data_IF_309504913087
#
_entry.id   IF_309504913087
#
_cell.length_a   1.000
_cell.length_b   1.000
_cell.length_c   1.000
_cell.angle_alpha   90.00
_cell.angle_beta   90.00
_cell.angle_gamma   90.00
#
_symmetry.space_group_name_H-M   'P 1'
#
loop_
_entity.id
_entity.type
_entity.pdbx_description
1 polymer ?
#
# COMPACT_ATOMS: atom_id res chain seq x y z
N UNK A 1 21.97 -6.39 0.99
CA UNK A 1 20.77 -6.66 1.51
C UNK A 1 19.88 -5.66 1.98
N UNK A 2 19.11 -5.57 1.00
CA UNK A 2 18.03 -4.34 1.13
C UNK A 2 16.73 -4.83 2.20
N UNK A 3 16.85 -4.28 3.30
CA UNK A 3 15.89 -5.00 4.44
C UNK A 3 14.86 -4.57 3.79
N UNK A 4 14.17 -5.70 3.17
CA UNK A 4 12.39 -5.63 2.89
C UNK A 4 11.51 -5.82 4.16
N UNK A 5 12.14 -5.33 5.21
CA UNK A 5 11.34 -5.15 6.66
C UNK A 5 10.17 -3.95 6.87
N UNK A 6 8.80 -4.37 6.88
CA UNK A 6 8.29 -3.72 6.67
C UNK A 6 8.26 -2.28 7.39
N UNK A 7 7.74 -1.49 7.35
CA UNK A 7 8.29 0.22 7.72
C UNK A 7 7.17 -0.29 9.30
N UNK A 8 6.06 -0.94 9.39
CA UNK A 8 5.34 -0.59 10.72
C UNK A 8 5.71 -1.77 11.84
N UNK A 9 6.81 -2.71 11.58
CA UNK A 9 7.68 -2.89 12.00
C UNK A 9 8.82 -2.23 13.16
N UNK A 10 9.36 -1.71 12.06
CA UNK A 10 10.63 -0.83 12.37
C UNK A 10 10.50 0.31 13.06
N UNK A 11 9.49 0.91 12.60
CA UNK A 11 9.14 2.39 12.75
C UNK A 11 7.58 2.63 12.84
N UNK A 12 6.87 1.87 14.32
CA UNK A 12 5.34 2.11 14.17
C UNK A 12 4.50 3.52 14.39
N UNK A 13 5.36 4.51 14.75
CA UNK A 13 4.77 5.19 15.06
C UNK A 13 4.83 6.27 13.53
N UNK A 14 5.54 6.14 12.12
CA UNK A 14 5.60 7.01 10.71
C UNK A 14 4.44 6.80 10.67
N UNK A 15 3.52 7.48 9.71
CA UNK A 15 2.04 7.92 9.25
C UNK A 15 2.42 7.97 7.60
N UNK A 16 3.59 8.42 7.20
CA UNK A 16 3.55 8.62 5.88
C UNK A 16 5.13 8.49 5.36
N UNK A 17 5.12 8.19 3.42
CA UNK A 17 6.48 6.97 3.27
C UNK A 17 5.82 7.34 2.07
N UNK A 18 7.33 7.98 1.21
CA UNK A 18 6.97 7.78 -0.57
C UNK A 18 7.66 5.94 -0.85
N UNK A 19 6.90 5.87 -1.56
CA UNK A 19 7.15 4.31 -2.02
C UNK A 19 6.86 4.34 -3.88
N UNK A 20 7.29 2.74 -4.19
CA UNK A 20 7.02 2.99 -5.80
C UNK A 20 5.95 1.79 -5.77
N UNK A 21 5.11 2.17 -6.59
CA UNK A 21 4.41 0.70 -7.16
C UNK A 21 5.06 -0.15 -8.27
N UNK A 22 5.26 -1.37 -7.61
CA UNK A 22 5.47 -2.66 -8.31
C UNK A 22 4.75 -3.79 -8.45
N UNK A 23 3.61 -3.93 -8.68
CA UNK A 23 2.43 -4.51 -9.44
C UNK A 23 1.70 -3.96 -9.13
N UNK A 24 0.35 -4.15 -10.29
CA UNK A 24 -1.10 -3.56 -10.22
C UNK A 24 -2.16 -4.90 -11.09
N UNK A 25 -2.79 -4.74 -9.62
CA UNK A 25 -3.74 -5.68 -10.40
C UNK A 25 -5.46 -4.88 -9.64
N UNK A 26 -5.90 -4.59 -11.13
CA UNK A 26 -7.05 -3.87 -11.19
C UNK A 26 -7.02 -1.85 -10.18
N UNK A 27 -7.63 -2.10 -9.19
CA UNK A 27 -7.37 -1.34 -7.84
C UNK A 27 -7.05 -2.39 -6.79
N UNK A 28 -5.86 -3.32 -6.91
CA UNK A 28 -5.32 -4.07 -5.90
C UNK A 28 -3.52 -3.28 -6.42
N UNK A 29 -3.41 -3.17 -4.96
CA UNK A 29 -1.32 -1.80 -5.55
C UNK A 29 -0.65 -2.98 -4.52
N UNK A 30 0.67 -3.05 -4.85
CA UNK A 30 1.79 -3.50 -4.28
C UNK A 30 3.09 -2.63 -4.30
N UNK A 31 3.26 -2.24 -3.29
CA UNK A 31 4.54 -1.66 -3.03
C UNK A 31 5.82 -1.92 -2.85
N UNK A 32 6.97 -1.21 -3.07
CA UNK A 32 8.18 -1.32 -2.47
C UNK A 32 8.67 -1.56 -1.32
N UNK A 33 7.67 -0.77 -0.71
CA UNK A 33 8.03 -0.56 1.37
C UNK A 33 6.47 -0.76 1.61
N UNK A 34 6.06 -1.44 2.58
CA UNK A 34 4.74 -1.14 3.40
C UNK A 34 4.86 -0.73 4.71
N UNK A 35 4.11 0.26 4.57
CA UNK A 35 4.06 1.53 5.89
C UNK A 35 2.49 0.98 6.71
N UNK A 36 1.28 0.74 5.99
CA UNK A 36 0.03 -0.22 6.25
C UNK A 36 0.44 -1.49 6.60
N UNK A 37 -0.25 -1.63 7.81
CA UNK A 37 -0.52 -3.34 8.37
C UNK A 37 -1.69 -3.94 7.78
N UNK A 38 -1.44 -5.21 7.36
CA UNK A 38 -2.24 -6.14 6.83
C UNK A 38 -3.67 -6.54 7.98
N UNK A 39 -4.53 -6.79 7.43
CA UNK A 39 -5.80 -7.54 8.66
C UNK A 39 -5.39 -8.91 8.63
N UNK A 40 -5.90 -9.64 9.32
CA UNK A 40 -5.71 -11.07 9.81
C UNK A 40 -5.82 -11.61 11.16
N UNK A 41 -5.96 -12.73 11.48
CA UNK A 41 -5.89 -13.49 12.44
C UNK A 41 -6.79 -12.80 13.73
N UNK A 42 -8.01 -11.84 13.36
CA UNK A 42 -8.47 -11.01 14.56
C UNK A 42 -8.52 -10.02 14.61
N UNK A 43 -7.07 -9.04 13.36
CA UNK A 43 -6.15 -8.05 13.91
C UNK A 43 -6.86 -7.09 12.55
N UNK A 44 -7.56 -5.78 12.74
CA UNK A 44 -7.87 -4.90 11.77
C UNK A 44 -6.64 -4.68 11.02
N UNK A 45 -6.93 -4.48 9.64
CA UNK A 45 -5.64 -3.55 8.83
C UNK A 45 -6.19 -1.89 9.25
N UNK A 46 -5.05 -1.21 8.76
CA UNK A 46 -4.87 0.26 8.61
C UNK A 46 -5.32 0.59 7.31
N UNK A 47 -5.71 1.98 7.27
CA UNK A 47 -6.34 2.65 6.55
C UNK A 47 -5.70 3.79 6.42
N UNK A 48 -5.97 4.32 5.28
CA UNK A 48 -5.09 5.74 5.01
C UNK A 48 -5.61 6.22 3.86
N UNK A 49 -4.47 6.59 2.80
CA UNK A 49 -4.53 7.50 1.39
C UNK A 49 -3.34 7.32 0.84
N UNK A 50 -3.29 7.12 -0.29
CA UNK A 50 -2.52 7.04 -1.41
C UNK A 50 -2.02 8.22 -2.45
N UNK A 51 -1.33 9.06 -2.42
CA UNK A 51 -1.07 10.23 -3.52
C UNK A 51 -0.77 9.60 -4.72
N UNK A 52 -1.53 9.60 -5.60
CA UNK A 52 -0.84 9.28 -7.04
C UNK A 52 -1.36 10.36 -7.91
N UNK A 53 -0.24 11.19 -8.57
CA UNK A 53 -0.39 12.37 -9.14
C UNK A 53 -1.03 13.63 -8.46
N UNK A 54 -2.48 13.88 -9.28
CA UNK A 54 -3.23 14.95 -8.70
C UNK A 54 -4.18 14.35 -8.08
N UNK A 55 -4.48 12.95 -7.48
CA UNK A 55 -5.41 12.35 -6.92
C UNK A 55 -4.89 12.01 -5.17
N UNK A 56 -5.91 12.00 -4.83
CA UNK A 56 -5.54 11.42 -3.26
C UNK A 56 -7.04 10.11 -3.14
N UNK A 57 -6.37 9.16 -2.94
CA UNK A 57 -7.20 7.86 -3.13
C UNK A 57 -7.06 6.86 -2.07
N UNK A 58 -8.43 6.46 -1.49
CA UNK A 58 -8.38 5.73 -0.05
C UNK A 58 -7.70 4.69 -0.52
N UNK A 59 -7.01 4.36 0.80
CA UNK A 59 -7.23 2.82 1.30
C UNK A 59 -7.71 2.23 2.14
N UNK A 60 -8.27 0.97 1.50
CA UNK A 60 -9.91 0.70 2.07
C UNK A 60 -9.59 -0.40 2.82
N UNK A 61 -8.26 -1.25 1.92
CA UNK A 61 -8.35 -2.92 2.38
C UNK A 61 -6.70 -2.79 2.65
N UNK A 62 -6.47 -3.43 3.31
CA UNK A 62 -4.76 -4.10 3.37
C UNK A 62 -4.69 -5.70 3.85
N UNK A 63 -3.99 -6.40 3.19
CA UNK A 63 -4.14 -7.83 3.21
C UNK A 63 -2.93 -8.42 2.94
N UNK A 64 -2.31 -9.57 3.53
CA UNK A 64 -1.33 -10.16 2.81
C UNK A 64 -1.67 -11.81 2.48
N UNK A 65 -0.91 -11.94 1.36
CA UNK A 65 -0.79 -13.24 0.35
C UNK A 65 0.32 -13.88 0.42
N UNK A 66 0.71 -14.88 1.02
CA UNK A 66 2.25 -15.57 1.14
C UNK A 66 3.33 -14.64 1.41
N UNK A 67 3.25 -13.50 1.83
CA UNK A 67 4.32 -12.72 2.27
C UNK A 67 4.00 -11.37 1.76
N UNK A 68 3.12 -11.15 0.94
CA UNK A 68 2.97 -9.93 -0.37
C UNK A 68 1.98 -9.43 0.34
N UNK A 69 2.38 -8.11 0.49
CA UNK A 69 1.33 -7.31 1.27
C UNK A 69 0.56 -6.08 0.02
N UNK A 70 -0.91 -6.23 0.17
CA UNK A 70 -1.49 -5.75 -0.88
C UNK A 70 -2.08 -4.77 -0.18
N UNK A 71 -2.84 -3.59 -1.41
CA UNK A 71 -3.36 -2.17 -0.87
C UNK A 71 -4.91 -2.48 -2.15
N UNK A 72 -6.06 -2.40 -1.49
CA UNK A 72 -7.09 -1.72 -2.10
C UNK A 72 -7.28 -0.78 -2.29
N UNK A 73 -7.55 0.26 -3.35
CA UNK A 73 -7.62 1.58 -3.64
C UNK A 73 -9.30 1.35 -3.91
N UNK A 74 -9.67 2.76 -3.13
CA UNK A 74 -10.98 3.10 -3.57
C UNK A 74 -10.90 4.10 -5.03
N UNK A 75 -10.93 3.49 -5.96
CA UNK A 75 -11.07 4.03 -7.53
C UNK A 75 -12.15 4.37 -7.95
N UNK A 76 -12.56 5.58 -8.07
CA UNK A 76 -14.16 6.83 -8.39
C UNK A 76 -13.33 6.82 -9.92
N UNK A 77 -12.59 6.93 -10.09
CA UNK A 77 -12.40 7.92 -11.48
C UNK A 77 -11.38 6.77 -12.59
N UNK A 78 -11.20 6.71 -13.36
CA UNK A 78 -11.02 5.74 -14.78
C UNK A 78 -9.44 6.25 -14.63
N UNK A 79 -8.62 5.93 -13.29
CA UNK A 79 -7.29 5.84 -12.96
C UNK A 79 -6.54 5.05 -13.62
N UNK A 80 -5.48 4.85 -14.53
CA UNK A 80 -4.29 4.02 -14.90
C UNK A 80 -3.50 4.01 -14.25
N UNK A 81 -2.99 2.99 -13.23
CA UNK A 81 -1.80 2.40 -12.21
C UNK A 81 -0.65 2.05 -13.11
N UNK A 82 0.86 2.63 -12.96
CA UNK A 82 1.64 2.21 -13.55
C UNK A 82 2.64 1.74 -12.42
N UNK A 83 3.37 0.75 -12.96
CA UNK A 83 4.30 -0.19 -12.30
C UNK A 83 5.54 1.28 -12.48
N UNK A 84 6.26 1.27 -11.81
CA UNK A 84 7.84 2.30 -10.89
C UNK A 84 7.26 3.73 -11.46
N UNK A 85 5.87 3.93 -10.74
CA UNK A 85 5.42 5.32 -10.28
C UNK A 85 6.01 5.49 -8.69
N UNK A 86 6.16 6.72 -8.89
CA UNK A 86 6.39 7.23 -6.62
C UNK A 86 4.84 7.59 -6.26
N UNK A 87 4.84 7.22 -5.27
CA UNK A 87 3.46 7.74 -4.47
C UNK A 87 3.47 8.26 -3.06
#
# INVERSE_FOLDING_TARGET
>A
MTDDTPIFWSSPYQKEISAKIVEVNETELRFDQALFYPGGGGQPHDLGNMIYKEYTLPIIEVYAIEGEIWHKIDKKETIDFQVDEDV
#
